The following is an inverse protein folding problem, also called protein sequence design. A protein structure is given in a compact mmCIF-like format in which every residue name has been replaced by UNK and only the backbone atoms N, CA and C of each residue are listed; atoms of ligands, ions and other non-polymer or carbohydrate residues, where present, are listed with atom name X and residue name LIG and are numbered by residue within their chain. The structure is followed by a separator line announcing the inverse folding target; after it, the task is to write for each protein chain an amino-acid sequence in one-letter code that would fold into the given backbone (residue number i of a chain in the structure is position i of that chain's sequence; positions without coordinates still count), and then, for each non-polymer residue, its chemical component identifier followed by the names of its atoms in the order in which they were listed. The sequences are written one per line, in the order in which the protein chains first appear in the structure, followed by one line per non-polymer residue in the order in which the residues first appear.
data_IF_505615453947
#
_entry.id   IF_505615453947
#
_cell.length_a   1.000
_cell.length_b   1.000
_cell.length_c   1.000
_cell.angle_alpha   90.00
_cell.angle_beta   90.00
_cell.angle_gamma   90.00
#
_symmetry.space_group_name_H-M   'P 1'
#
loop_
_entity.id
_entity.type
_entity.pdbx_description
1 polymer ?
#
# COMPACT_ATOMS: atom_id res chain seq x y z
N UNK A 1 -4.40 23.48 -21.41
CA UNK A 1 -4.67 22.10 -20.58
C UNK A 1 -3.20 21.78 -19.68
N UNK A 2 -2.28 21.76 -20.24
CA UNK A 2 -0.81 21.73 -19.52
C UNK A 2 -0.58 22.05 -18.16
N UNK A 3 -0.82 23.07 -18.14
CA UNK A 3 -0.93 24.16 -17.06
C UNK A 3 -1.86 24.06 -15.82
N UNK A 4 -2.92 23.47 -16.40
CA UNK A 4 -4.03 22.86 -15.33
C UNK A 4 -3.61 21.70 -14.58
N UNK A 5 -2.97 20.51 -15.93
CA UNK A 5 -2.51 19.56 -15.19
C UNK A 5 -1.20 19.89 -13.93
N UNK A 6 -0.59 20.69 -14.15
CA UNK A 6 0.46 21.00 -13.06
C UNK A 6 -0.11 21.79 -12.02
N UNK A 7 -1.10 22.19 -11.75
CA UNK A 7 -0.90 22.96 -10.50
C UNK A 7 -2.20 21.91 -9.64
N UNK A 8 -2.21 20.54 -9.31
CA UNK A 8 -2.13 19.65 -8.53
C UNK A 8 -1.48 19.47 -8.18
N UNK A 9 -0.18 19.20 -8.55
CA UNK A 9 1.26 19.02 -8.23
C UNK A 9 1.96 19.79 -7.46
N UNK A 10 1.65 21.06 -8.06
CA UNK A 10 2.53 22.47 -7.62
C UNK A 10 1.64 22.61 -6.23
N UNK A 11 0.27 22.68 -5.81
CA UNK A 11 -0.26 23.15 -4.60
C UNK A 11 0.35 21.73 -3.74
N UNK A 12 0.14 20.98 -4.38
CA UNK A 12 0.38 19.83 -2.70
C UNK A 12 1.90 19.53 -2.43
N UNK A 13 2.71 19.96 -3.21
CA UNK A 13 4.27 20.37 -2.71
C UNK A 13 4.60 21.72 -2.04
N UNK A 14 3.49 22.62 -2.52
CA UNK A 14 3.65 24.16 -1.52
C UNK A 14 2.85 23.61 -0.29
N UNK A 15 1.50 22.72 -0.22
CA UNK A 15 1.09 22.63 1.35
C UNK A 15 2.10 22.10 1.97
N UNK A 16 3.03 20.25 1.52
CA UNK A 16 4.04 19.74 2.04
C UNK A 16 4.86 21.01 2.55
N UNK A 17 5.16 22.18 1.71
CA UNK A 17 6.39 22.75 2.27
C UNK A 17 5.92 24.03 3.46
N UNK A 18 4.63 24.57 2.89
CA UNK A 18 3.97 25.16 4.46
C UNK A 18 3.91 24.67 5.26
N UNK A 19 3.44 23.20 5.33
CA UNK A 19 3.47 22.58 6.57
C UNK A 19 4.52 22.04 7.57
N UNK A 20 5.79 22.19 6.77
CA UNK A 20 7.25 21.57 7.10
C UNK A 20 7.81 22.78 7.77
N UNK A 21 7.31 24.15 6.96
CA UNK A 21 7.90 25.59 7.80
C UNK A 21 7.10 26.18 9.21
N UNK A 22 5.96 25.59 9.05
CA UNK A 22 5.09 25.72 10.03
C UNK A 22 6.22 24.86 11.19
N UNK A 23 5.77 23.94 11.01
CA UNK A 23 6.89 22.67 12.11
C UNK A 23 7.78 23.36 12.10
N UNK A 24 8.74 23.60 11.61
CA UNK A 24 10.23 24.50 11.60
C UNK A 24 10.11 25.60 12.77
N UNK A 25 8.92 26.17 12.48
CA UNK A 25 9.02 27.63 13.44
C UNK A 25 8.39 27.48 14.56
N UNK A 26 7.99 25.68 15.03
CA UNK A 26 7.14 25.52 16.32
C UNK A 26 5.99 26.18 15.98
N UNK A 27 5.37 26.79 15.43
CA UNK A 27 3.95 27.22 14.78
C UNK A 27 3.02 25.67 14.67
N UNK A 28 3.48 24.65 14.37
CA UNK A 28 3.08 23.66 14.40
C UNK A 28 3.67 22.15 15.00
N UNK A 29 2.37 21.45 15.34
CA UNK A 29 3.06 20.41 16.04
C UNK A 29 2.45 19.02 15.33
N UNK A 30 2.84 17.92 14.59
CA UNK A 30 2.69 16.77 14.20
C UNK A 30 2.38 15.71 15.25
N UNK A 31 1.08 15.11 14.70
CA UNK A 31 0.45 13.98 15.94
C UNK A 31 0.40 13.26 14.95
N UNK A 32 0.68 11.64 14.86
CA UNK A 32 0.20 10.56 13.74
C UNK A 32 -0.63 9.87 15.34
N UNK A 33 -2.06 9.55 15.10
CA UNK A 33 -3.02 8.99 15.52
C UNK A 33 -3.03 7.72 15.44
N UNK A 34 -2.57 6.37 15.70
CA UNK A 34 -2.88 5.04 15.15
C UNK A 34 -4.06 4.37 15.57
N UNK A 35 -4.99 4.05 14.89
CA UNK A 35 -6.30 3.66 15.13
C UNK A 35 -6.05 1.59 15.39
N UNK A 36 -6.12 1.29 16.33
CA UNK A 36 -6.65 -0.45 16.20
C UNK A 36 -7.18 -0.82 16.08
N UNK A 37 -8.10 -1.17 15.24
CA UNK A 37 -9.30 -1.80 14.80
C UNK A 37 -9.46 -3.31 15.94
N UNK A 38 -10.09 -3.49 17.03
CA UNK A 38 -10.27 -4.69 17.73
C UNK A 38 -11.90 -5.04 17.28
N UNK A 39 -12.04 -6.42 17.33
CA UNK A 39 -12.81 -7.02 17.08
C UNK A 39 -13.52 -8.16 17.68
N UNK A 40 -14.25 -7.99 18.66
CA UNK A 40 -14.49 -9.28 20.03
C UNK A 40 -15.48 -9.81 19.32
N UNK A 41 -15.58 -11.15 19.47
CA UNK A 41 -16.25 -11.99 18.55
C UNK A 41 -16.76 -13.09 19.52
N UNK A 42 -18.17 -13.35 19.96
CA UNK A 42 -18.26 -14.60 20.63
C UNK A 42 -19.75 -15.47 20.13
N UNK A 43 -19.39 -16.75 19.66
CA UNK A 43 -20.61 -17.18 19.06
C UNK A 43 -20.24 -17.48 17.46
N UNK A 44 -20.22 -18.80 16.62
CA UNK A 44 -19.73 -18.98 15.25
C UNK A 44 -20.40 -18.56 13.97
N UNK A 45 -21.28 -17.05 14.44
CA UNK A 45 -21.54 -16.56 13.29
C UNK A 45 -20.69 -15.84 13.26
N UNK A 46 -19.96 -15.82 14.23
CA UNK A 46 -18.61 -14.26 14.50
C UNK A 46 -17.26 -14.91 13.96
N UNK A 47 -17.23 -16.07 14.20
CA UNK A 47 -15.96 -16.86 14.13
C UNK A 47 -16.45 -17.08 11.95
N UNK A 48 -17.49 -17.34 11.56
CA UNK A 48 -17.47 -17.27 10.12
C UNK A 48 -17.57 -15.77 9.80
N UNK A 49 -18.03 -15.33 10.06
CA UNK A 49 -18.01 -13.72 9.79
C UNK A 49 -16.24 -13.38 9.70
N UNK A 50 -15.44 -14.02 10.05
CA UNK A 50 -14.55 -13.79 10.61
C UNK A 50 -13.52 -14.36 9.20
N UNK A 51 -13.94 -15.59 9.14
CA UNK A 51 -13.04 -16.18 8.01
C UNK A 51 -13.73 -16.07 7.11
N UNK A 52 -15.21 -15.87 6.62
CA UNK A 52 -14.98 -14.74 5.11
C UNK A 52 -14.80 -13.65 4.99
N UNK A 53 -14.00 -13.12 6.03
CA UNK A 53 -13.43 -11.61 5.33
C UNK A 53 -11.77 -12.07 5.41
N UNK A 54 -11.72 -13.00 5.78
CA UNK A 54 -10.02 -13.43 5.60
C UNK A 54 -9.94 -14.07 4.26
N UNK A 55 -11.19 -14.86 3.89
CA UNK A 55 -10.95 -15.76 2.83
C UNK A 55 -11.37 -14.54 1.22
N UNK A 56 -12.27 -13.35 1.69
CA UNK A 56 -12.07 -12.35 0.68
C UNK A 56 -10.93 -11.44 0.85
N UNK A 57 -10.19 -11.26 1.56
CA UNK A 57 -9.27 -10.34 1.32
C UNK A 57 -7.75 -11.59 0.57
N UNK A 58 -7.83 -12.93 0.62
CA UNK A 58 -6.95 -13.62 -0.16
C UNK A 58 -7.85 -13.65 -1.29
N UNK A 59 -9.21 -13.62 -1.40
CA UNK A 59 -9.66 -13.73 -2.89
C UNK A 59 -9.20 -12.23 -3.63
N UNK A 60 -9.95 -11.34 -3.18
CA UNK A 60 -8.81 -9.92 -3.48
C UNK A 60 -7.67 -10.04 -4.31
N UNK A 61 -6.83 -10.15 -3.35
CA UNK A 61 -5.56 -10.32 -3.84
C UNK A 61 -4.75 -11.09 -4.42
N UNK A 62 -5.66 -12.40 -4.55
CA UNK A 62 -5.47 -13.49 -6.11
C UNK A 62 -6.04 -13.10 -7.27
N UNK A 63 -7.44 -12.10 -7.31
CA UNK A 63 -7.43 -11.51 -8.11
C UNK A 63 -7.76 -10.64 -9.26
N UNK A 64 -7.18 -9.64 -7.99
CA UNK A 64 -6.27 -8.11 -8.38
C UNK A 64 -4.84 -8.31 -9.37
N UNK A 65 -4.39 -9.50 -9.56
CA UNK A 65 -3.50 -9.86 -10.69
C UNK A 65 -4.19 -10.66 -11.83
N UNK A 66 -5.21 -11.00 -11.94
CA UNK A 66 -5.93 -11.88 -12.81
C UNK A 66 -5.69 -10.85 -13.94
N UNK A 67 -5.38 -11.48 -15.53
CA UNK A 67 -5.55 -10.27 -16.30
C UNK A 67 -6.81 -10.05 -16.52
N UNK A 68 -7.67 -8.67 -16.50
CA UNK A 68 -8.81 -8.94 -17.49
C UNK A 68 -8.68 -9.04 -18.80
N UNK A 69 -9.40 -10.09 -18.63
CA UNK A 69 -9.31 -11.14 -20.49
C UNK A 69 -10.47 -10.20 -20.98
N UNK A 70 -9.45 -8.89 -22.14
CA UNK A 70 -9.69 -8.21 -22.95
C UNK A 70 -10.58 -9.13 -24.02
N UNK A 71 -11.91 -8.96 -24.04
CA UNK A 71 -12.70 -9.04 -24.87
C UNK A 71 -12.41 -9.10 -26.57
N UNK A 72 -12.12 -10.37 -27.20
CA UNK A 72 -11.77 -10.02 -28.23
C UNK A 72 -11.56 -9.22 -28.71
N UNK A 73 -11.01 -8.21 -29.77
CA UNK A 73 -11.49 -6.66 -30.40
C UNK A 73 -11.31 -6.92 -32.15
N UNK A 74 -12.05 -6.87 -32.73
CA UNK A 74 -12.34 -7.42 -34.39
C UNK A 74 -10.98 -7.02 -34.72
N UNK A 75 -9.73 -7.38 -35.30
CA UNK A 75 -8.49 -7.17 -35.86
C UNK A 75 -8.75 -6.47 -37.29
N UNK A 76 -7.54 -5.33 -37.03
CA UNK A 76 -7.50 -4.66 -38.44
C UNK A 76 -6.25 -4.74 -39.26
N UNK A 77 -6.80 -4.84 -40.26
CA UNK A 77 -5.22 -5.45 -41.20
C UNK A 77 -4.17 -4.30 -41.19
N UNK A 78 -2.73 -4.50 -40.88
CA UNK A 78 -1.30 -3.38 -41.29
C UNK A 78 -0.88 -3.62 -42.20
N UNK A 79 0.56 -2.88 -42.16
CA UNK A 79 0.46 -1.76 -41.45
C UNK A 79 1.24 -0.15 -42.01
N UNK A 80 1.33 0.93 -41.21
CA UNK A 80 2.47 1.73 -41.78
C UNK A 80 3.18 2.71 -40.90
N UNK A 81 4.31 2.28 -40.76
CA UNK A 81 5.24 3.25 -40.21
C UNK A 81 6.18 3.18 -38.97
N UNK A 82 7.33 2.99 -38.59
CA UNK A 82 7.88 2.55 -37.36
C UNK A 82 7.55 3.76 -36.18
N UNK A 83 7.18 3.22 -35.40
CA UNK A 83 7.27 3.78 -34.00
C UNK A 83 8.69 3.89 -32.98
N UNK A 84 9.36 5.04 -33.15
CA UNK A 84 10.25 5.38 -31.77
C UNK A 84 10.02 4.21 -30.59
N UNK A 85 10.70 3.78 -30.05
CA UNK A 85 10.44 3.03 -28.72
C UNK A 85 10.85 3.72 -27.59
N UNK A 86 9.56 4.48 -27.31
CA UNK A 86 9.10 5.33 -25.92
C UNK A 86 9.85 4.12 -24.61
N UNK A 87 10.59 5.06 -23.95
CA UNK A 87 11.36 4.01 -23.05
C UNK A 87 10.26 3.91 -21.67
N UNK A 88 9.80 2.84 -21.75
CA UNK A 88 8.59 1.94 -20.80
C UNK A 88 8.48 2.35 -19.30
N UNK A 89 7.60 3.03 -18.59
CA UNK A 89 8.00 3.10 -17.33
C UNK A 89 8.40 2.02 -16.10
N UNK A 90 9.87 1.96 -15.98
CA UNK A 90 10.19 1.24 -15.38
C UNK A 90 9.48 0.87 -14.37
N UNK A 91 8.97 -0.41 -13.96
CA UNK A 91 8.13 -0.68 -12.86
C UNK A 91 8.51 -0.73 -11.75
N UNK A 92 8.51 -0.24 -10.74
CA UNK A 92 9.12 -0.24 -9.26
C UNK A 92 8.37 -1.40 -8.68
N UNK A 93 9.19 -2.10 -7.94
CA UNK A 93 8.46 -3.27 -7.31
C UNK A 93 9.39 -3.45 -5.95
N UNK A 94 8.83 -4.03 -4.79
CA UNK A 94 9.89 -4.59 -3.71
C UNK A 94 8.74 -5.82 -2.98
N UNK A 95 9.25 -6.12 -1.48
CA UNK A 95 8.93 -7.05 -1.04
C UNK A 95 8.91 -6.92 0.29
N UNK A 96 8.12 -7.13 1.16
CA UNK A 96 8.77 -7.36 3.09
C UNK A 96 8.81 -8.77 3.15
N UNK A 97 9.34 -9.87 3.41
CA UNK A 97 9.65 -11.21 4.15
C UNK A 97 9.74 -10.94 5.54
N UNK A 98 8.80 -11.29 6.47
CA UNK A 98 8.98 -11.85 7.32
C UNK A 98 10.19 -13.23 8.03
N UNK A 99 11.17 -12.90 8.93
CA UNK A 99 12.36 -14.23 8.74
C UNK A 99 11.79 -13.87 10.40
N UNK A 100 10.74 -15.28 11.26
CA UNK A 100 10.75 -15.10 12.45
C UNK A 100 9.85 -13.37 12.85
N UNK A 101 10.00 -13.05 13.45
CA UNK A 101 9.78 -11.73 14.32
C UNK A 101 10.56 -10.42 13.80
N UNK A 102 11.33 -10.48 12.97
CA UNK A 102 12.24 -9.85 12.15
C UNK A 102 12.02 -9.25 11.00
N UNK A 103 11.52 -7.88 10.42
CA UNK A 103 10.97 -7.95 9.17
C UNK A 103 12.01 -7.46 8.20
N UNK A 104 12.50 -8.29 7.15
CA UNK A 104 13.34 -7.96 5.80
C UNK A 104 12.80 -7.33 5.05
N UNK A 105 13.15 -6.28 4.46
CA UNK A 105 12.42 -5.75 3.41
C UNK A 105 13.32 -5.56 2.18
N UNK A 106 13.05 -5.36 0.97
CA UNK A 106 13.57 -5.27 -0.16
C UNK A 106 13.13 -4.54 -1.53
N UNK A 107 13.77 -3.08 -2.06
CA UNK A 107 12.76 -2.70 -2.76
C UNK A 107 13.79 -1.77 -3.93
N UNK A 108 13.24 -1.90 -5.39
CA UNK A 108 13.68 -1.53 -6.55
C UNK A 108 14.69 -0.11 -6.11
N UNK A 109 14.00 0.79 -5.13
CA UNK A 109 14.55 2.20 -4.86
C UNK A 109 14.57 2.41 -2.97
N UNK A 110 15.42 3.13 -2.86
CA UNK A 110 15.38 3.95 -1.46
C UNK A 110 13.92 4.09 -0.80
N UNK A 111 13.22 4.83 -1.70
CA UNK A 111 11.74 5.20 -1.61
C UNK A 111 10.56 4.05 -1.08
N UNK A 112 10.57 2.61 -2.06
CA UNK A 112 10.23 1.99 -2.11
C UNK A 112 10.60 0.82 -1.23
N UNK A 113 11.85 0.78 -0.57
CA UNK A 113 12.32 0.27 0.62
C UNK A 113 11.94 0.71 1.80
N UNK A 114 11.63 1.76 2.17
CA UNK A 114 10.99 2.77 3.14
C UNK A 114 10.11 2.54 3.30
N UNK A 115 9.16 2.40 2.33
CA UNK A 115 7.90 2.16 2.29
C UNK A 115 7.58 0.77 2.66
N UNK A 116 8.37 -0.44 2.50
CA UNK A 116 8.09 -1.51 2.87
C UNK A 116 8.72 -1.68 4.13
N UNK A 117 9.45 -0.94 4.72
CA UNK A 117 10.37 -1.18 5.73
C UNK A 117 9.19 -0.48 7.06
N UNK A 118 8.79 0.36 6.60
CA UNK A 118 7.37 0.85 7.38
C UNK A 118 6.09 0.04 7.52
N UNK A 119 6.24 -0.72 6.63
CA UNK A 119 4.73 -1.85 6.36
C UNK A 119 4.83 -3.00 7.18
N UNK A 120 6.48 -3.46 6.93
CA UNK A 120 6.92 -4.64 8.08
C UNK A 120 6.91 -4.47 9.46
N UNK A 121 7.87 -3.18 9.81
CA UNK A 121 7.56 -2.90 11.24
C UNK A 121 6.51 -2.78 11.81
N UNK A 122 5.45 -2.24 11.42
CA UNK A 122 4.13 -1.99 11.39
C UNK A 122 3.39 -2.95 11.48
N UNK A 123 3.52 -3.97 10.71
CA UNK A 123 3.20 -5.21 10.73
C UNK A 123 3.41 -6.52 12.08
N UNK A 124 4.55 -6.25 12.04
CA UNK A 124 5.46 -6.46 13.49
C UNK A 124 4.67 -6.38 14.66
N UNK A 125 4.79 -4.95 14.79
CA UNK A 125 4.38 -4.49 16.24
C UNK A 125 2.86 -4.50 16.23
N UNK A 126 2.35 -4.76 15.33
CA UNK A 126 0.62 -5.24 15.63
C UNK A 126 0.83 -6.95 16.19
N UNK A 127 1.32 -7.98 15.05
CA UNK A 127 1.46 -8.79 15.85
C UNK A 127 1.81 -9.53 17.25
N UNK A 128 2.99 -8.90 17.43
CA UNK A 128 3.65 -8.81 18.70
C UNK A 128 2.45 -8.36 20.07
N UNK A 129 2.35 -6.88 19.84
CA UNK A 129 0.74 -6.73 20.70
C UNK A 129 -0.40 -7.77 20.53
N UNK A 130 -0.65 -7.97 19.48
CA UNK A 130 -2.30 -9.33 19.70
C UNK A 130 -1.16 -10.29 20.29
N UNK A 131 -0.12 -10.57 20.15
CA UNK A 131 0.65 -11.80 21.01
C UNK A 131 0.45 -11.84 22.29
N UNK A 132 1.00 -10.90 22.80
CA UNK A 132 0.99 -10.50 24.33
C UNK A 132 -0.17 -10.18 24.79
N UNK A 133 -1.45 -9.53 24.38
CA UNK A 133 -3.05 -9.52 24.61
C UNK A 133 -3.43 -10.45 24.72
N UNK A 134 -3.51 -11.61 23.88
CA UNK A 134 -3.51 -12.90 23.27
C UNK A 134 -3.25 -14.12 24.77
N UNK A 135 -1.56 -13.65 25.13
CA UNK A 135 -1.39 -14.52 26.37
C UNK A 135 -1.43 -13.98 28.04
N UNK A 136 -1.99 -12.57 27.67
CA UNK A 136 -1.93 -12.60 29.18
C UNK A 136 -3.54 -12.90 29.65
N UNK A 137 -4.85 -13.33 28.47
CA UNK A 137 -6.08 -13.63 28.63
C UNK A 137 -6.43 -15.03 28.35
N UNK A 138 -5.29 -15.62 28.55
CA UNK A 138 -5.24 -17.30 28.98
C UNK A 138 -4.23 -17.59 30.61
#
# INVERSE_FOLDING_TARGET
MRAMRLLGPALFVAGVAAIAIALARGEATLSLVLIFPVLTADGAWAVLGIALVVAAFFATFLTWTAPVEAAPEPIPPPPTMPAQPQPSPQRRWGGVVFLGPIPIVFGSDARVTRWMLFLGVLLFVALLLLTLYLGWAI
#
